data_IF_327458683519
#
_entry.id   IF_327458683519
#
_cell.length_a   1.000
_cell.length_b   1.000
_cell.length_c   1.000
_cell.angle_alpha   90.00
_cell.angle_beta   90.00
_cell.angle_gamma   90.00
#
_symmetry.space_group_name_H-M   'P 1'
#
loop_
_entity.id
_entity.type
_entity.pdbx_description
1 polymer ?
2 non-polymer ?
3 non-polymer ?
4 non-polymer ?
5 water ?
#
# COMPACT_ATOMS: atom_id res chain seq x y z
N UNK A 3 -4.25 -18.79 21.78
CA UNK A 3 -5.09 -17.68 22.31
C UNK A 3 -6.50 -17.75 21.60
N UNK A 4 -7.20 -16.63 21.33
CA UNK A 4 -8.50 -16.70 20.63
C UNK A 4 -8.43 -16.58 19.10
N UNK A 5 -9.54 -16.90 18.43
CA UNK A 5 -9.63 -16.73 16.99
C UNK A 5 -9.63 -15.25 16.51
N UNK A 6 -9.05 -15.06 15.33
CA UNK A 6 -9.05 -13.78 14.64
C UNK A 6 -9.13 -13.95 13.13
N UNK A 7 -9.60 -12.88 12.48
CA UNK A 7 -9.49 -12.74 11.05
C UNK A 7 -8.07 -12.40 10.65
N UNK A 8 -7.88 -12.28 9.34
CA UNK A 8 -6.58 -11.99 8.76
C UNK A 8 -6.52 -10.68 7.96
N UNK A 9 -5.30 -10.15 7.91
CA UNK A 9 -5.02 -8.86 7.31
C UNK A 9 -4.29 -9.15 6.01
N UNK A 10 -4.89 -8.69 4.93
CA UNK A 10 -4.41 -8.97 3.58
C UNK A 10 -4.24 -7.62 2.91
N UNK A 11 -3.00 -7.30 2.51
CA UNK A 11 -2.64 -6.02 1.90
C UNK A 11 -2.44 -6.16 0.42
N UNK A 12 -3.06 -5.29 -0.37
CA UNK A 12 -2.81 -5.19 -1.78
C UNK A 12 -2.04 -3.90 -2.06
N UNK A 13 -0.80 -4.06 -2.53
CA UNK A 13 0.02 -2.96 -3.02
C UNK A 13 0.16 -2.96 -4.52
N UNK A 14 0.69 -1.87 -5.05
CA UNK A 14 0.84 -1.69 -6.48
C UNK A 14 0.84 -0.22 -6.87
N UNK A 15 1.22 0.07 -8.10
CA UNK A 15 1.08 1.39 -8.68
C UNK A 15 -0.39 1.74 -8.96
N UNK A 16 -0.64 3.00 -9.24
CA UNK A 16 -1.93 3.40 -9.77
C UNK A 16 -2.31 2.55 -11.00
N UNK A 17 -3.57 2.20 -11.09
CA UNK A 17 -4.16 1.50 -12.20
C UNK A 17 -3.60 0.12 -12.38
N UNK A 18 -2.92 -0.41 -11.36
CA UNK A 18 -2.42 -1.76 -11.45
C UNK A 18 -3.53 -2.78 -11.13
N UNK A 19 -4.76 -2.35 -10.80
CA UNK A 19 -5.84 -3.28 -10.45
C UNK A 19 -6.24 -3.47 -8.98
N UNK A 20 -5.65 -2.69 -8.06
CA UNK A 20 -5.84 -2.79 -6.60
C UNK A 20 -7.30 -2.62 -6.11
N UNK A 21 -7.98 -1.51 -6.43
CA UNK A 21 -9.32 -1.32 -5.89
C UNK A 21 -10.25 -2.35 -6.50
N UNK A 22 -10.12 -2.60 -7.80
CA UNK A 22 -10.90 -3.65 -8.43
C UNK A 22 -10.81 -5.00 -7.70
N UNK A 23 -9.59 -5.49 -7.46
CA UNK A 23 -9.41 -6.78 -6.74
C UNK A 23 -9.77 -6.72 -5.23
N UNK A 24 -9.51 -5.59 -4.58
CA UNK A 24 -9.96 -5.41 -3.21
C UNK A 24 -11.49 -5.65 -3.09
N UNK A 25 -12.35 -4.95 -3.85
CA UNK A 25 -13.82 -5.19 -3.81
C UNK A 25 -14.19 -6.61 -4.07
N UNK A 26 -13.68 -7.16 -5.15
CA UNK A 26 -13.95 -8.56 -5.48
C UNK A 26 -13.59 -9.46 -4.29
N UNK A 27 -12.45 -9.24 -3.65
CA UNK A 27 -12.06 -10.06 -2.51
C UNK A 27 -12.89 -9.83 -1.22
N UNK A 28 -13.40 -8.62 -0.98
CA UNK A 28 -14.38 -8.35 0.12
C UNK A 28 -15.65 -9.19 0.02
N UNK A 29 -15.98 -9.49 -1.20
CA UNK A 29 -17.03 -10.35 -1.57
C UNK A 29 -16.70 -11.78 -1.24
N UNK A 30 -15.50 -12.24 -1.50
CA UNK A 30 -15.17 -13.68 -1.25
C UNK A 30 -14.91 -13.93 0.22
N UNK A 31 -14.41 -12.92 0.91
CA UNK A 31 -14.11 -12.98 2.33
C UNK A 31 -15.32 -12.56 3.17
N UNK A 32 -15.47 -13.30 4.26
CA UNK A 32 -16.61 -13.11 5.11
C UNK A 32 -16.29 -13.51 6.54
N UNK A 33 -16.56 -12.59 7.50
CA UNK A 33 -16.95 -11.20 7.27
C UNK A 33 -15.68 -10.35 6.97
N UNK A 34 -15.89 -9.24 6.25
CA UNK A 34 -14.80 -8.53 5.59
C UNK A 34 -15.05 -7.04 5.70
N UNK A 35 -13.96 -6.30 5.88
CA UNK A 35 -13.93 -4.85 5.76
C UNK A 35 -12.81 -4.48 4.82
N UNK A 36 -13.03 -3.39 4.12
CA UNK A 36 -12.11 -2.87 3.18
C UNK A 36 -11.59 -1.52 3.66
N UNK A 37 -10.27 -1.35 3.84
CA UNK A 37 -9.70 -0.04 4.22
C UNK A 37 -8.70 0.49 3.20
N UNK A 38 -8.90 1.72 2.76
CA UNK A 38 -8.10 2.37 1.74
C UNK A 38 -7.08 3.32 2.39
N UNK A 39 -5.81 3.27 1.98
CA UNK A 39 -4.84 4.32 2.41
C UNK A 39 -4.32 5.11 1.19
N UNK A 40 -4.22 6.45 1.32
CA UNK A 40 -4.57 7.19 2.53
C UNK A 40 -6.07 7.18 2.78
N UNK A 41 -6.46 7.19 4.05
CA UNK A 41 -7.84 7.48 4.41
C UNK A 41 -8.06 8.98 4.44
N UNK A 42 -8.64 9.50 3.39
CA UNK A 42 -8.82 10.95 3.21
C UNK A 42 -10.02 11.49 4.01
N UNK A 43 -10.78 10.62 4.69
CA UNK A 43 -11.87 11.06 5.55
C UNK A 43 -11.45 11.59 6.95
N UNK A 44 -10.23 11.32 7.36
CA UNK A 44 -9.83 11.72 8.70
C UNK A 44 -9.28 13.11 8.60
N UNK A 45 -9.03 13.75 9.73
CA UNK A 45 -8.49 15.10 9.70
C UNK A 45 -7.09 15.20 9.05
N UNK A 46 -6.22 14.25 9.34
CA UNK A 46 -4.93 14.16 8.67
C UNK A 46 -5.09 13.78 7.21
N UNK A 47 -6.02 12.87 6.94
CA UNK A 47 -6.42 12.52 5.61
C UNK A 47 -6.81 13.71 4.79
N UNK A 48 -7.49 14.68 5.37
CA UNK A 48 -7.89 15.83 4.56
C UNK A 48 -6.71 16.71 4.16
N UNK A 49 -5.74 16.85 5.07
CA UNK A 49 -4.45 17.38 4.71
C UNK A 49 -3.72 16.66 3.57
N UNK A 50 -3.68 15.34 3.65
CA UNK A 50 -3.05 14.53 2.64
C UNK A 50 -3.74 14.76 1.28
N UNK A 51 -5.07 14.77 1.31
CA UNK A 51 -5.83 15.08 0.14
C UNK A 51 -5.55 16.47 -0.36
N UNK A 52 -5.46 17.48 0.49
CA UNK A 52 -4.99 18.80 -0.05
C UNK A 52 -3.67 18.64 -0.77
N UNK A 53 -2.73 17.98 -0.11
CA UNK A 53 -1.40 17.84 -0.68
C UNK A 53 -1.44 17.14 -2.05
N UNK A 54 -2.24 16.10 -2.17
CA UNK A 54 -2.24 15.32 -3.41
C UNK A 54 -2.98 16.07 -4.53
N UNK A 55 -4.08 16.72 -4.17
CA UNK A 55 -4.99 17.34 -5.15
C UNK A 55 -4.71 18.80 -5.47
N UNK A 56 -4.21 19.61 -4.55
CA UNK A 56 -3.85 20.99 -4.85
C UNK A 56 -2.34 21.07 -5.01
N UNK A 57 -1.91 21.02 -6.26
CA UNK A 57 -0.49 20.98 -6.58
C UNK A 57 0.24 22.31 -6.38
N UNK A 58 -0.50 23.40 -6.13
CA UNK A 58 0.15 24.62 -5.64
C UNK A 58 0.55 24.54 -4.14
N UNK A 59 -0.12 23.70 -3.34
CA UNK A 59 0.12 23.55 -1.89
C UNK A 59 1.57 23.13 -1.55
N UNK A 60 2.09 23.62 -0.43
CA UNK A 60 3.53 23.52 -0.07
C UNK A 60 3.69 22.61 1.14
N UNK A 61 4.56 21.62 1.00
CA UNK A 61 4.88 20.78 2.12
C UNK A 61 6.17 19.99 1.89
N UNK A 62 7.07 20.01 2.88
CA UNK A 62 8.33 19.35 2.67
C UNK A 62 8.04 17.87 2.55
N UNK A 63 8.89 17.19 1.79
CA UNK A 63 8.79 15.76 1.58
C UNK A 63 8.77 14.92 2.90
N UNK A 64 9.54 15.37 3.88
CA UNK A 64 9.66 14.67 5.16
C UNK A 64 8.37 14.87 5.94
N UNK A 65 7.84 16.10 5.96
CA UNK A 65 6.55 16.34 6.58
C UNK A 65 5.47 15.45 5.94
N UNK A 66 5.44 15.45 4.61
CA UNK A 66 4.45 14.66 3.88
C UNK A 66 4.54 13.22 4.22
N UNK A 67 5.76 12.69 4.32
CA UNK A 67 5.97 11.25 4.52
C UNK A 67 5.39 10.87 5.89
N UNK A 68 5.64 11.75 6.85
CA UNK A 68 5.15 11.59 8.23
C UNK A 68 3.66 11.71 8.32
N UNK A 69 3.04 12.52 7.50
CA UNK A 69 1.58 12.62 7.54
C UNK A 69 0.96 11.29 7.15
N UNK A 70 1.50 10.66 6.10
CA UNK A 70 1.00 9.37 5.58
C UNK A 70 1.09 8.27 6.64
N UNK A 71 2.17 8.29 7.43
CA UNK A 71 2.29 7.32 8.47
C UNK A 71 1.37 7.63 9.62
N UNK A 72 1.27 8.89 10.02
CA UNK A 72 0.28 9.30 11.04
C UNK A 72 -1.15 8.86 10.70
N UNK A 73 -1.51 9.02 9.44
CA UNK A 73 -2.82 8.60 8.95
C UNK A 73 -3.11 7.10 9.19
N UNK A 74 -2.07 6.26 9.07
CA UNK A 74 -2.21 4.81 9.37
C UNK A 74 -2.39 4.58 10.87
N UNK A 75 -1.69 5.36 11.66
CA UNK A 75 -1.83 5.31 13.12
C UNK A 75 -3.19 5.83 13.61
N UNK A 76 -3.92 6.58 12.78
CA UNK A 76 -5.32 6.93 13.10
C UNK A 76 -6.19 5.69 13.07
N UNK A 77 -5.84 4.73 12.23
CA UNK A 77 -6.66 3.54 12.03
C UNK A 77 -6.14 2.28 12.71
N UNK A 78 -4.92 2.33 13.28
CA UNK A 78 -4.30 1.13 13.82
C UNK A 78 -5.12 0.38 14.85
N UNK A 79 -5.66 1.11 15.82
CA UNK A 79 -6.38 0.48 16.89
C UNK A 79 -7.61 -0.19 16.32
N UNK A 80 -8.28 0.46 15.41
CA UNK A 80 -9.50 -0.08 14.86
C UNK A 80 -9.28 -1.37 14.06
N UNK A 81 -8.19 -1.36 13.32
CA UNK A 81 -7.79 -2.50 12.57
C UNK A 81 -7.56 -3.71 13.48
N UNK A 82 -6.85 -3.52 14.55
CA UNK A 82 -6.56 -4.64 15.47
C UNK A 82 -7.83 -5.21 16.05
N UNK A 83 -8.71 -4.29 16.46
CA UNK A 83 -9.93 -4.69 17.11
C UNK A 83 -10.84 -5.51 16.19
N UNK A 84 -10.95 -5.07 14.94
CA UNK A 84 -11.77 -5.75 13.98
C UNK A 84 -11.21 -7.13 13.67
N UNK A 85 -9.88 -7.21 13.49
CA UNK A 85 -9.21 -8.48 13.26
C UNK A 85 -9.49 -9.44 14.42
N UNK A 86 -9.26 -8.95 15.63
CA UNK A 86 -9.52 -9.77 16.80
C UNK A 86 -10.97 -10.18 17.02
N UNK A 87 -11.92 -9.44 16.46
CA UNK A 87 -13.35 -9.87 16.42
C UNK A 87 -13.67 -10.84 15.26
N UNK A 88 -12.68 -11.30 14.51
CA UNK A 88 -12.92 -12.24 13.47
C UNK A 88 -13.20 -11.65 12.10
N UNK A 89 -13.03 -10.33 11.93
CA UNK A 89 -13.14 -9.75 10.59
C UNK A 89 -11.88 -9.93 9.76
N UNK A 90 -12.11 -10.16 8.46
CA UNK A 90 -11.06 -10.17 7.45
C UNK A 90 -10.93 -8.78 6.88
N UNK A 91 -9.70 -8.31 6.87
CA UNK A 91 -9.45 -6.94 6.46
C UNK A 91 -8.56 -6.84 5.24
N UNK A 92 -9.11 -6.19 4.20
CA UNK A 92 -8.39 -5.87 2.99
C UNK A 92 -7.93 -4.43 3.05
N UNK A 93 -6.62 -4.28 2.92
CA UNK A 93 -5.98 -2.98 2.79
C UNK A 93 -5.64 -2.69 1.35
N UNK A 94 -5.94 -1.48 0.89
CA UNK A 94 -5.50 -1.04 -0.41
C UNK A 94 -4.48 0.08 -0.15
N UNK A 95 -3.20 -0.30 -0.28
CA UNK A 95 -2.01 0.51 0.06
C UNK A 95 -1.76 0.51 1.54
N UNK A 96 -0.47 0.63 1.92
CA UNK A 96 -0.06 0.67 3.31
C UNK A 96 1.42 1.09 3.39
N UNK A 97 2.22 0.43 4.25
CA UNK A 97 3.55 0.91 4.58
C UNK A 97 4.54 0.85 3.39
N UNK A 98 4.28 -0.05 2.46
CA UNK A 98 5.16 -0.20 1.28
C UNK A 98 5.01 0.99 0.36
N UNK A 99 3.74 1.40 0.13
CA UNK A 99 3.45 2.68 -0.53
C UNK A 99 4.14 3.84 0.23
N UNK A 100 4.06 3.86 1.54
CA UNK A 100 4.74 4.91 2.28
C UNK A 100 6.22 5.06 1.96
N UNK A 101 6.94 3.96 1.94
CA UNK A 101 8.36 4.01 1.76
C UNK A 101 8.75 4.29 0.33
N UNK A 102 8.09 3.60 -0.59
CA UNK A 102 8.44 3.64 -1.96
C UNK A 102 8.22 5.01 -2.63
N UNK A 103 7.11 5.69 -2.35
CA UNK A 103 6.80 6.96 -3.00
C UNK A 103 7.72 8.04 -2.50
N UNK A 104 8.07 7.98 -1.23
CA UNK A 104 9.05 8.90 -0.69
C UNK A 104 10.48 8.51 -1.13
N UNK A 105 10.83 7.24 -1.10
CA UNK A 105 12.19 6.82 -1.44
C UNK A 105 12.57 7.24 -2.87
N UNK A 106 11.64 7.04 -3.80
CA UNK A 106 11.73 7.48 -5.21
C UNK A 106 12.00 8.97 -5.47
N UNK A 107 11.68 9.84 -4.54
CA UNK A 107 11.99 11.30 -4.72
C UNK A 107 13.47 11.56 -4.56
N UNK A 108 14.20 10.59 -3.99
CA UNK A 108 15.55 10.85 -3.59
C UNK A 108 16.44 11.24 -4.74
N UNK A 109 16.21 10.72 -5.95
CA UNK A 109 17.05 11.12 -7.07
C UNK A 109 16.16 11.63 -8.22
N UNK A 110 15.20 12.47 -7.87
CA UNK A 110 14.21 12.96 -8.81
C UNK A 110 14.04 14.41 -8.52
N UNK A 111 14.04 15.22 -9.56
CA UNK A 111 14.10 16.67 -9.39
C UNK A 111 12.91 17.16 -10.17
N UNK A 112 11.88 17.61 -9.48
CA UNK A 112 10.68 18.13 -10.10
C UNK A 112 10.04 18.83 -8.96
N UNK A 113 9.99 20.16 -9.04
CA UNK A 113 9.52 20.97 -7.95
C UNK A 113 8.11 20.73 -7.48
N UNK A 114 7.25 20.21 -8.32
CA UNK A 114 5.93 19.78 -7.88
C UNK A 114 5.99 18.52 -6.98
N UNK A 115 6.67 17.49 -7.46
CA UNK A 115 6.68 16.20 -6.77
C UNK A 115 7.54 16.20 -5.50
N UNK A 116 8.69 16.84 -5.59
CA UNK A 116 9.63 16.90 -4.49
C UNK A 116 10.19 18.30 -4.37
N UNK A 117 9.52 19.10 -3.55
CA UNK A 117 9.98 20.44 -3.10
C UNK A 117 11.44 20.58 -2.68
N UNK A 118 12.21 21.42 -3.39
CA UNK A 118 13.57 21.78 -2.94
C UNK A 118 14.68 20.77 -3.19
N UNK A 119 15.91 21.28 -3.28
CA UNK A 119 17.05 20.51 -3.80
C UNK A 119 17.65 19.53 -2.81
N UNK A 120 17.34 19.70 -1.52
CA UNK A 120 17.79 18.76 -0.49
C UNK A 120 16.83 17.59 -0.33
N UNK A 121 17.44 16.42 -0.18
CA UNK A 121 16.72 15.17 -0.09
C UNK A 121 17.08 14.48 1.25
N UNK A 122 17.10 15.26 2.34
CA UNK A 122 17.59 14.75 3.64
C UNK A 122 16.70 13.61 4.15
N UNK A 123 17.35 12.49 4.43
CA UNK A 123 16.78 11.25 4.89
C UNK A 123 15.95 10.48 3.86
N UNK A 124 15.77 11.01 2.67
CA UNK A 124 14.88 10.39 1.70
C UNK A 124 15.45 9.06 1.08
N UNK A 125 16.72 8.75 1.34
CA UNK A 125 17.33 7.46 0.93
C UNK A 125 17.63 6.57 2.13
N UNK A 126 17.29 7.03 3.32
CA UNK A 126 17.49 6.26 4.52
C UNK A 126 16.24 5.44 4.79
N UNK A 127 16.30 4.17 4.36
CA UNK A 127 15.15 3.29 4.45
C UNK A 127 14.75 3.08 5.90
N UNK A 128 15.69 3.12 6.80
CA UNK A 128 15.32 3.00 8.20
C UNK A 128 14.51 4.21 8.76
N UNK A 129 14.86 5.42 8.36
CA UNK A 129 14.11 6.60 8.78
C UNK A 129 12.70 6.59 8.18
N UNK A 130 12.63 6.12 6.96
CA UNK A 130 11.42 6.09 6.24
C UNK A 130 10.47 5.08 6.84
N UNK A 131 11.03 3.98 7.29
CA UNK A 131 10.25 2.88 7.89
C UNK A 131 9.89 3.16 9.34
N UNK A 132 10.74 3.85 10.08
CA UNK A 132 10.62 3.86 11.54
C UNK A 132 9.25 4.34 12.12
N UNK A 133 8.60 5.34 11.48
CA UNK A 133 7.30 5.72 12.03
C UNK A 133 6.18 4.69 11.81
N UNK A 134 6.27 3.86 10.78
CA UNK A 134 5.33 2.72 10.63
C UNK A 134 5.62 1.49 11.50
N UNK A 135 6.76 1.46 12.16
CA UNK A 135 7.05 0.39 13.05
C UNK A 135 6.11 0.43 14.20
N UNK A 136 5.66 -0.77 14.58
CA UNK A 136 4.64 -0.99 15.54
C UNK A 136 3.23 -1.10 15.00
N UNK A 137 3.03 -0.82 13.72
CA UNK A 137 1.75 -1.04 13.09
C UNK A 137 1.53 -2.54 12.82
N UNK A 138 0.27 -2.95 12.66
CA UNK A 138 -0.01 -4.34 12.35
C UNK A 138 0.60 -4.76 11.04
N UNK A 139 1.26 -5.92 11.03
CA UNK A 139 1.78 -6.53 9.83
C UNK A 139 0.70 -7.34 9.12
N UNK A 140 0.49 -7.10 7.82
CA UNK A 140 -0.39 -8.04 7.13
C UNK A 140 0.09 -9.48 7.23
N UNK A 141 -0.87 -10.37 7.22
CA UNK A 141 -0.60 -11.80 7.22
C UNK A 141 -0.14 -12.19 5.82
N UNK A 142 -0.74 -11.57 4.82
CA UNK A 142 -0.33 -11.69 3.44
C UNK A 142 -0.29 -10.27 2.76
N UNK A 143 0.83 -9.99 2.06
CA UNK A 143 0.98 -8.83 1.21
C UNK A 143 1.08 -9.28 -0.22
N UNK A 144 0.17 -8.77 -1.04
CA UNK A 144 0.10 -9.03 -2.48
C UNK A 144 0.50 -7.76 -3.27
N UNK A 145 1.64 -7.80 -3.95
CA UNK A 145 2.07 -6.68 -4.79
C UNK A 145 1.75 -6.95 -6.25
N UNK A 146 0.90 -6.10 -6.84
CA UNK A 146 0.47 -6.26 -8.23
C UNK A 146 1.41 -5.50 -9.17
N UNK A 147 2.22 -6.22 -9.92
CA UNK A 147 3.18 -5.59 -10.83
C UNK A 147 2.78 -5.79 -12.29
N UNK A 148 3.19 -4.81 -13.09
CA UNK A 148 2.57 -4.52 -14.36
C UNK A 148 3.49 -3.56 -15.11
N UNK A 149 3.46 -3.58 -16.46
CA UNK A 149 4.18 -2.60 -17.31
C UNK A 149 3.56 -1.18 -17.30
N UNK A 150 4.43 -0.17 -17.33
CA UNK A 150 3.96 1.23 -17.40
C UNK A 150 3.16 1.49 -18.65
N UNK A 151 3.59 0.88 -19.75
CA UNK A 151 2.83 0.93 -21.00
C UNK A 151 1.39 0.41 -20.84
N UNK A 152 1.18 -0.72 -20.15
CA UNK A 152 -0.19 -1.28 -19.91
C UNK A 152 -1.02 -0.34 -19.01
N UNK A 153 -0.37 0.29 -18.03
CA UNK A 153 -1.03 1.21 -17.11
C UNK A 153 -1.53 2.42 -17.85
N UNK A 154 -0.68 2.97 -18.70
CA UNK A 154 -1.07 4.14 -19.53
C UNK A 154 -2.32 3.93 -20.35
N UNK A 155 -2.61 2.70 -20.74
CA UNK A 155 -3.83 2.38 -21.52
C UNK A 155 -5.14 2.34 -20.73
N UNK A 156 -5.12 2.36 -19.40
CA UNK A 156 -6.33 2.18 -18.58
C UNK A 156 -6.91 3.49 -18.09
N UNK A 157 -8.21 3.49 -17.83
CA UNK A 157 -8.81 4.67 -17.24
C UNK A 157 -8.33 4.80 -15.79
N UNK A 158 -8.23 6.03 -15.29
CA UNK A 158 -7.99 6.25 -13.85
C UNK A 158 -6.96 7.27 -13.44
N UNK A 159 -6.22 7.82 -14.40
CA UNK A 159 -5.37 8.99 -14.18
C UNK A 159 -6.18 10.17 -13.65
N UNK A 160 -5.86 10.70 -12.47
CA UNK A 160 -6.67 11.77 -11.81
C UNK A 160 -5.99 13.11 -11.56
N UNK A 161 -4.85 13.32 -12.16
CA UNK A 161 -4.16 14.60 -11.99
C UNK A 161 -3.65 14.90 -10.59
N UNK A 162 -3.34 13.88 -9.80
CA UNK A 162 -2.78 14.13 -8.47
C UNK A 162 -1.29 14.29 -8.61
N UNK A 163 -0.66 14.75 -7.54
CA UNK A 163 0.75 15.16 -7.52
C UNK A 163 1.79 14.21 -8.09
N UNK A 164 1.59 12.90 -7.91
CA UNK A 164 2.61 11.91 -8.21
C UNK A 164 2.32 11.26 -9.52
N UNK A 165 1.24 11.70 -10.19
CA UNK A 165 0.75 11.05 -11.39
C UNK A 165 1.49 11.56 -12.66
N UNK A 166 2.77 11.16 -12.70
CA UNK A 166 3.69 11.46 -13.75
C UNK A 166 4.47 10.20 -13.99
N UNK A 167 4.51 9.81 -15.26
CA UNK A 167 5.08 8.55 -15.67
C UNK A 167 6.56 8.45 -15.27
N UNK A 168 7.32 9.51 -15.45
CA UNK A 168 8.76 9.44 -15.15
C UNK A 168 8.96 9.17 -13.62
N UNK A 169 8.08 9.68 -12.78
CA UNK A 169 8.15 9.41 -11.34
C UNK A 169 7.66 7.99 -11.00
N UNK A 170 6.53 7.61 -11.60
CA UNK A 170 5.99 6.25 -11.46
C UNK A 170 7.03 5.13 -11.76
N UNK A 171 7.92 5.38 -12.71
CA UNK A 171 9.01 4.47 -13.06
C UNK A 171 9.98 4.29 -11.94
N UNK A 172 10.31 5.39 -11.28
CA UNK A 172 11.20 5.34 -10.11
C UNK A 172 10.53 4.65 -8.93
N UNK A 173 9.26 4.93 -8.75
CA UNK A 173 8.45 4.26 -7.72
C UNK A 173 8.39 2.75 -7.99
N UNK A 174 8.21 2.33 -9.24
CA UNK A 174 8.23 0.90 -9.55
C UNK A 174 9.52 0.22 -9.05
N UNK A 175 10.67 0.84 -9.31
CA UNK A 175 11.95 0.27 -8.90
C UNK A 175 12.09 0.20 -7.41
N UNK A 176 11.73 1.30 -6.76
CA UNK A 176 11.74 1.36 -5.28
C UNK A 176 10.90 0.26 -4.63
N UNK A 177 9.72 -0.01 -5.15
CA UNK A 177 8.87 -1.11 -4.67
C UNK A 177 9.60 -2.45 -4.79
N UNK A 178 10.23 -2.74 -5.93
CA UNK A 178 10.88 -4.06 -6.11
C UNK A 178 12.15 -4.19 -5.26
N UNK A 179 12.72 -3.05 -4.94
CA UNK A 179 13.86 -3.00 -4.09
C UNK A 179 13.48 -3.23 -2.61
N UNK A 180 12.32 -2.78 -2.16
CA UNK A 180 11.99 -2.96 -0.74
C UNK A 180 11.21 -4.26 -0.48
N UNK A 181 10.65 -4.85 -1.53
CA UNK A 181 9.91 -6.12 -1.44
C UNK A 181 10.86 -7.28 -1.78
N UNK A 182 11.24 -7.93 -0.69
CA UNK A 182 12.13 -9.08 -0.66
C UNK A 182 11.32 -10.27 -0.15
N UNK A 183 10.94 -11.18 -1.06
CA UNK A 183 10.13 -12.36 -0.72
C UNK A 183 10.91 -13.55 -0.11
N UNK A 184 12.24 -13.50 -0.19
CA UNK A 184 13.08 -14.46 0.53
C UNK A 184 13.23 -14.08 1.98
N UNK A 185 13.61 -12.83 2.23
CA UNK A 185 13.67 -12.31 3.60
C UNK A 185 12.32 -12.23 4.32
N UNK A 186 11.19 -12.32 3.60
CA UNK A 186 9.84 -12.25 4.16
C UNK A 186 8.83 -13.02 3.32
N UNK A 187 8.45 -14.21 3.77
CA UNK A 187 7.58 -15.07 2.96
C UNK A 187 6.07 -14.73 3.01
N UNK A 188 5.69 -13.71 3.82
CA UNK A 188 4.33 -13.14 3.76
C UNK A 188 4.10 -12.30 2.52
N UNK A 189 5.15 -12.03 1.75
CA UNK A 189 5.05 -11.19 0.55
C UNK A 189 5.00 -11.97 -0.77
N UNK A 190 4.09 -11.59 -1.66
CA UNK A 190 3.95 -12.25 -2.92
C UNK A 190 3.83 -11.24 -4.03
N UNK A 191 4.85 -11.22 -4.88
CA UNK A 191 4.87 -10.33 -6.05
C UNK A 191 4.09 -11.10 -7.09
N UNK A 192 3.01 -10.55 -7.59
CA UNK A 192 2.19 -11.17 -8.62
C UNK A 192 2.21 -10.32 -9.91
N UNK A 193 2.67 -10.94 -11.00
CA UNK A 193 2.71 -10.28 -12.28
C UNK A 193 1.32 -10.35 -12.92
N UNK A 194 0.73 -9.19 -13.22
CA UNK A 194 -0.62 -9.16 -13.74
C UNK A 194 -0.65 -8.66 -15.17
N UNK A 195 0.52 -8.49 -15.81
CA UNK A 195 0.55 -8.16 -17.23
C UNK A 195 -0.25 -9.16 -18.10
N UNK A 196 -1.09 -8.62 -18.95
CA UNK A 196 -1.90 -9.40 -19.89
C UNK A 196 -2.95 -10.34 -19.33
N UNK A 197 -3.37 -10.11 -18.08
CA UNK A 197 -4.35 -10.90 -17.39
C UNK A 197 -5.61 -10.11 -17.27
N UNK A 198 -6.75 -10.73 -17.55
CA UNK A 198 -8.06 -10.09 -17.33
C UNK A 198 -8.34 -9.97 -15.84
N UNK A 199 -9.37 -9.18 -15.55
CA UNK A 199 -9.91 -9.11 -14.21
C UNK A 199 -10.05 -10.52 -13.54
N UNK A 200 -10.70 -11.48 -14.20
CA UNK A 200 -10.99 -12.78 -13.56
C UNK A 200 -9.75 -13.62 -13.39
N UNK A 201 -8.90 -13.59 -14.39
CA UNK A 201 -7.64 -14.33 -14.27
C UNK A 201 -6.80 -13.87 -13.10
N UNK A 202 -6.83 -12.56 -12.82
CA UNK A 202 -6.15 -12.01 -11.66
C UNK A 202 -6.78 -12.51 -10.35
N UNK A 203 -8.10 -12.37 -10.27
CA UNK A 203 -8.87 -12.86 -9.16
C UNK A 203 -8.55 -14.33 -8.90
N UNK A 204 -8.65 -15.20 -9.91
CA UNK A 204 -8.30 -16.62 -9.75
C UNK A 204 -6.88 -16.83 -9.18
N UNK A 205 -5.92 -16.05 -9.65
CA UNK A 205 -4.54 -16.17 -9.13
C UNK A 205 -4.43 -15.69 -7.69
N UNK A 206 -5.08 -14.56 -7.41
CA UNK A 206 -5.04 -13.97 -6.07
C UNK A 206 -5.68 -14.88 -5.04
N UNK A 207 -6.88 -15.35 -5.38
CA UNK A 207 -7.60 -16.38 -4.62
C UNK A 207 -6.83 -17.65 -4.38
N UNK A 208 -6.12 -18.14 -5.40
CA UNK A 208 -5.36 -19.38 -5.22
C UNK A 208 -4.29 -19.20 -4.15
N UNK A 209 -3.60 -18.07 -4.21
CA UNK A 209 -2.54 -17.78 -3.21
C UNK A 209 -3.13 -17.73 -1.78
N UNK A 210 -4.30 -17.08 -1.67
CA UNK A 210 -5.01 -16.94 -0.40
C UNK A 210 -5.57 -18.29 0.10
N UNK A 211 -6.40 -18.95 -0.73
CA UNK A 211 -6.92 -20.28 -0.43
C UNK A 211 -5.82 -21.27 -0.03
N UNK A 212 -4.67 -21.27 -0.69
CA UNK A 212 -3.59 -22.20 -0.38
C UNK A 212 -2.94 -21.92 0.95
N UNK A 213 -2.63 -20.66 1.26
CA UNK A 213 -2.08 -20.33 2.61
C UNK A 213 -3.12 -20.27 3.71
N UNK A 214 -4.40 -20.34 3.36
CA UNK A 214 -5.50 -20.38 4.32
C UNK A 214 -5.69 -19.02 5.04
N UNK A 215 -5.37 -17.98 4.31
CA UNK A 215 -5.57 -16.58 4.73
C UNK A 215 -7.03 -16.17 4.77
N UNK A 216 -7.91 -16.97 4.16
CA UNK A 216 -9.37 -16.77 4.26
C UNK A 216 -10.04 -17.41 5.47
N UNK A 217 -9.26 -18.08 6.32
CA UNK A 217 -9.75 -18.79 7.52
C UNK A 217 -9.23 -18.18 8.81
N UNK A 218 -10.03 -18.33 9.85
CA UNK A 218 -9.66 -17.85 11.17
C UNK A 218 -8.46 -18.62 11.67
N UNK A 219 -7.64 -17.98 12.49
CA UNK A 219 -6.47 -18.58 13.06
C UNK A 219 -6.33 -18.15 14.51
N UNK A 220 -5.56 -18.97 15.23
CA UNK A 220 -5.32 -18.74 16.60
C UNK A 220 -4.04 -18.01 16.88
N UNK A 221 -3.40 -17.47 15.86
CA UNK A 221 -2.13 -16.73 16.06
C UNK A 221 -2.39 -15.34 16.56
N UNK A 222 -1.40 -14.74 17.18
CA UNK A 222 -1.57 -13.31 17.48
C UNK A 222 -1.31 -12.46 16.23
N UNK A 223 -1.69 -11.19 16.33
CA UNK A 223 -1.43 -10.19 15.30
C UNK A 223 0.09 -9.91 15.32
N UNK A 224 0.70 -10.00 14.15
CA UNK A 224 2.11 -9.63 14.01
C UNK A 224 2.19 -8.13 13.80
N UNK A 225 3.35 -7.55 14.10
CA UNK A 225 3.59 -6.17 13.97
C UNK A 225 4.87 -5.87 13.19
N UNK A 226 4.85 -4.74 12.51
CA UNK A 226 5.96 -4.25 11.75
C UNK A 226 7.14 -3.88 12.66
N UNK A 227 8.34 -4.33 12.28
CA UNK A 227 9.57 -4.07 13.03
C UNK A 227 10.70 -3.69 12.06
X LIG B 1 -4.51 6.62 -4.06
X LIG B 1 -4.45 7.27 -5.42
X LIG B 1 -4.31 5.12 -4.06
X LIG B 1 -5.55 7.08 -3.07
X LIG B 1 -3.12 7.03 -3.40
X LIG B 1 -2.79 8.38 -3.20
X LIG B 1 -1.30 8.65 -3.38
X LIG B 1 -0.58 8.50 -2.16
X LIG B 1 -0.59 7.77 -4.38
X LIG B 1 0.08 8.66 -5.26
X LIG B 1 0.36 6.91 -3.53
X LIG B 1 0.66 7.85 -2.38
X LIG B 1 1.01 7.32 -1.08
X LIG B 1 2.19 7.77 -0.42
X LIG B 1 3.02 8.57 -0.94
X LIG B 1 2.44 7.35 0.83
X LIG B 1 1.64 6.50 1.48
X LIG B 1 1.92 6.11 2.63
X LIG B 1 0.38 6.06 0.85
X LIG B 1 -0.53 5.11 1.59
X LIG B 1 0.11 6.53 -0.45
X LIG C 1 -6.06 0.97 -8.81
X LIG C 1 -7.18 0.71 -7.81
X LIG C 1 -4.79 0.20 -8.56
X LIG C 1 -5.80 2.45 -9.02
X LIG C 1 -8.17 0.07 -10.54
X LIG C 1 -8.58 -1.30 -10.09
X LIG C 1 -8.93 1.36 -10.32
X LIG C 1 -6.61 0.31 -10.18
X LIG C 1 -8.18 -0.26 -12.10
X LIG C 1 -7.89 0.75 -13.08
X LIG C 1 -8.74 0.64 -14.35
X LIG C 1 -8.36 -0.48 -15.14
X LIG C 1 -10.19 0.52 -14.00
X LIG C 1 -10.86 1.20 -15.03
X LIG C 1 -10.44 -0.97 -14.06
X LIG C 1 -11.71 -1.41 -14.47
X LIG C 1 -9.42 -1.43 -15.08
X LIG C 1 -8.91 -2.74 -14.73
X LIG C 1 -8.75 -3.34 -13.52
X LIG C 1 -8.20 -4.58 -13.67
X LIG C 1 -8.02 -4.78 -15.00
X LIG C 1 -7.52 -5.85 -15.89
X LIG C 1 -7.06 -7.05 -15.44
X LIG C 1 -7.51 -5.60 -17.21
X LIG C 1 -7.94 -4.45 -17.77
X LIG C 1 -8.39 -3.45 -17.03
X LIG C 1 -8.47 -3.55 -15.69
X LIG D 1 -5.93 4.23 -8.27
X LIG E 1 -5.23 7.47 -10.25
#
# INVERSE_FOLDING_TARGET
GSTSARGQLILIEGLDRSGKSTQASILSTKLSPSKLIKFPDRSTPIGKLINEYLTNKSFTLSDQAAHLLFSANRWELSQQIQDLLNQGYFIILDRYIYSGIAYTLAKNDFHDETISQGKNKQQLNNIDWLLSPDKGLPKPDLTLFLTLDLEEISKRKGWGDERYELQQFQAKVKQCFLEILDTNKDPTIRIVDVGGKTIDQVTTQLWEIIETNKNHELINDSIQFIT
TMP P O1P O2P O3P O5' C5' C4' O4' C3' O3' C2' C1' N1 C2 O2 N3 C4 O4 C5 C5M C6
ADP PB O1B O2B O3B PA O1A O2A O3A O5' C5' C4' O4' C3' O3' C2' O2' C1' N9 C8 N7 C5 C6 N6 N1 C2 N3 C4
MG MG
MG MG
#
